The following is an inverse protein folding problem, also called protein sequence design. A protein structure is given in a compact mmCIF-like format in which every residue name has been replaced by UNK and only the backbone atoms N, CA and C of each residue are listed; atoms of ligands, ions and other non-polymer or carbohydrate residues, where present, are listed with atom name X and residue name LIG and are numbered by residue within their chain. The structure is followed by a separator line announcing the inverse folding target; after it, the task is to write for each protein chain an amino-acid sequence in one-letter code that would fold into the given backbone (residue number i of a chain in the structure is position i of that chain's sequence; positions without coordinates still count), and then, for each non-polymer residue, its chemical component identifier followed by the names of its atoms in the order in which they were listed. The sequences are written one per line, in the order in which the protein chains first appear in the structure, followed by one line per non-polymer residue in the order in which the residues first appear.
data_IF_901567902638
#
_entry.id   IF_901567902638
#
_cell.length_a   1.000
_cell.length_b   1.000
_cell.length_c   1.000
_cell.angle_alpha   90.00
_cell.angle_beta   90.00
_cell.angle_gamma   90.00
#
_symmetry.space_group_name_H-M   'P 1'
#
loop_
_entity.id
_entity.type
_entity.pdbx_description
1 polymer ?
#
# COMPACT_ATOMS: atom_id res chain seq x y z
N UNK A 1 6.57 -16.68 14.48
CA UNK A 1 5.70 -16.01 13.26
C UNK A 1 4.81 -15.97 12.85
N UNK A 2 3.11 -15.59 13.04
CA UNK A 2 1.95 -15.90 12.94
C UNK A 2 1.55 -16.02 11.34
N UNK A 3 2.38 -15.75 10.57
CA UNK A 3 2.87 -15.94 9.31
C UNK A 3 3.42 -16.77 8.68
N UNK A 4 3.32 -17.29 7.37
CA UNK A 4 4.39 -18.77 6.76
C UNK A 4 4.07 -17.46 5.68
N UNK A 5 5.42 -16.85 4.45
CA UNK A 5 5.45 -16.44 3.21
C UNK A 5 5.71 -17.90 2.92
N UNK A 6 5.20 -18.29 1.24
CA UNK A 6 5.94 -19.22 0.34
C UNK A 6 5.62 -18.41 -1.15
N UNK A 7 6.01 -19.18 -2.07
CA UNK A 7 6.03 -18.92 -3.59
C UNK A 7 4.85 -19.23 -3.94
N UNK A 8 4.15 -19.87 -3.02
CA UNK A 8 2.50 -20.03 -3.66
C UNK A 8 1.46 -18.92 -3.01
N UNK A 9 1.91 -18.59 -1.85
CA UNK A 9 1.08 -17.36 -0.86
C UNK A 9 1.30 -17.01 0.87
N UNK A 10 0.59 -16.89 2.02
CA UNK A 10 0.71 -16.45 2.56
C UNK A 10 -0.53 -17.64 3.69
N UNK A 11 0.21 -18.45 4.47
CA UNK A 11 -0.30 -19.08 5.85
C UNK A 11 -0.07 -18.03 6.52
N UNK A 12 -1.67 -18.08 7.49
CA UNK A 12 -1.88 -17.24 8.69
C UNK A 12 -2.70 -17.73 9.81
N UNK A 13 -2.97 -17.48 10.85
CA UNK A 13 -3.65 -18.30 11.94
C UNK A 13 -4.31 -17.23 11.97
N UNK A 14 -5.77 -16.75 11.80
CA UNK A 14 -6.90 -15.73 12.42
C UNK A 14 -6.62 -14.94 14.10
N UNK A 15 -6.60 -14.04 13.96
CA UNK A 15 -6.88 -14.08 15.59
C UNK A 15 -7.75 -13.89 16.22
N UNK A 16 -8.91 -13.96 15.75
CA UNK A 16 -9.99 -14.41 16.25
C UNK A 16 -10.46 -15.77 16.84
N UNK A 17 -10.16 -16.53 15.91
CA UNK A 17 -10.74 -18.17 16.16
C UNK A 17 -9.50 -19.12 16.51
N UNK A 18 -8.33 -18.50 15.93
CA UNK A 18 -6.67 -19.54 15.85
C UNK A 18 -6.91 -20.43 14.29
N UNK A 19 -8.35 -19.63 13.24
CA UNK A 19 -8.16 -21.33 12.72
C UNK A 19 -6.82 -20.76 11.50
N UNK A 20 -6.74 -21.72 10.76
CA UNK A 20 -5.17 -21.63 10.04
C UNK A 20 -6.31 -21.43 8.79
N UNK A 21 -5.72 -19.73 8.03
CA UNK A 21 -5.98 -19.82 6.47
C UNK A 21 -4.61 -19.82 5.50
N UNK A 22 -5.41 -19.50 4.36
CA UNK A 22 -4.06 -19.15 3.03
C UNK A 22 -4.73 -18.29 2.45
N UNK A 23 -3.97 -17.27 1.88
CA UNK A 23 -4.12 -16.87 0.96
C UNK A 23 -3.01 -16.60 -0.39
N UNK A 24 -3.13 -16.35 -1.57
CA UNK A 24 -2.67 -16.84 -2.71
C UNK A 24 -3.35 -15.39 -3.87
N UNK A 25 -2.49 -14.83 -4.42
CA UNK A 25 -2.64 -14.10 -5.58
C UNK A 25 -3.95 -14.58 -6.43
N UNK A 26 -4.58 -15.46 -6.31
CA UNK A 26 -5.51 -15.78 -7.09
C UNK A 26 -6.71 -16.31 -5.98
N UNK A 27 -6.89 -16.54 -4.50
CA UNK A 27 -7.38 -16.44 -3.70
C UNK A 27 -8.12 -14.93 -3.69
N UNK A 28 -6.80 -14.03 -3.51
CA UNK A 28 -7.11 -12.52 -3.29
C UNK A 28 -8.18 -11.66 -4.60
N UNK A 29 -7.80 -12.22 -5.22
CA UNK A 29 -8.62 -11.55 -6.78
C UNK A 29 -9.97 -11.99 -6.80
N UNK A 30 -10.03 -13.22 -6.17
CA UNK A 30 -11.35 -13.82 -5.83
C UNK A 30 -12.45 -13.16 -4.96
N UNK A 31 -11.48 -13.10 -3.64
CA UNK A 31 -12.13 -12.23 -2.24
C UNK A 31 -12.82 -11.02 -3.11
N UNK A 32 -11.36 -10.18 -4.13
CA UNK A 32 -12.22 -8.93 -3.72
C UNK A 32 -12.70 -8.35 -4.96
N UNK A 33 -12.90 -9.73 -6.05
CA UNK A 33 -14.12 -9.77 -6.81
C UNK A 33 -15.61 -9.56 -6.63
N UNK A 34 -15.98 -10.88 -5.24
CA UNK A 34 -16.99 -10.87 -4.70
C UNK A 34 -17.10 -9.96 -3.95
N UNK A 35 -16.06 -9.37 -3.33
CA UNK A 35 -16.42 -7.79 -2.64
C UNK A 35 -16.80 -6.71 -3.57
N UNK A 36 -17.09 -6.96 -4.69
CA UNK A 36 -17.81 -6.00 -6.05
C UNK A 36 -16.54 -4.38 -6.05
N UNK A 37 -15.47 -4.63 -5.19
CA UNK A 37 -14.64 -3.42 -5.46
C UNK A 37 -14.40 -3.12 -6.78
N UNK A 38 -14.39 -1.62 -6.64
CA UNK A 38 -14.01 -1.10 -8.12
C UNK A 38 -12.61 -1.41 -8.44
N UNK A 39 -11.75 -1.16 -7.63
CA UNK A 39 -9.99 -0.61 -7.60
C UNK A 39 -10.12 -2.44 -7.00
N UNK A 40 -9.27 -2.82 -7.21
CA UNK A 40 -8.91 -4.56 -6.85
C UNK A 40 -6.58 -4.32 -6.72
N UNK A 41 -6.64 -4.16 -5.67
CA UNK A 41 -5.18 -4.51 -5.55
C UNK A 41 -4.68 -5.61 -5.92
N UNK A 42 -3.52 -5.33 -6.30
CA UNK A 42 -2.87 -7.11 -6.55
C UNK A 42 -2.02 -7.44 -5.73
N UNK A 43 -2.18 -8.93 -5.37
CA UNK A 43 -1.59 -9.25 -3.84
C UNK A 43 0.34 -9.15 -4.23
N UNK A 44 1.08 -8.55 -2.83
CA UNK A 44 2.05 -8.33 -2.73
C UNK A 44 2.79 -8.69 -1.68
N UNK A 45 3.76 -8.39 -1.47
CA UNK A 45 4.89 -8.79 -0.17
C UNK A 45 5.58 -7.42 0.12
N UNK A 46 4.61 -6.81 1.16
CA UNK A 46 5.25 -5.59 2.42
C UNK A 46 6.49 -5.94 2.54
N UNK A 47 7.57 -6.04 3.28
CA UNK A 47 8.95 -5.40 3.57
C UNK A 47 8.63 -4.21 4.85
N UNK A 48 8.92 -4.48 6.07
CA UNK A 48 9.07 -3.92 7.03
C UNK A 48 10.81 -2.70 6.84
N UNK A 49 10.71 -1.39 6.84
CA UNK A 49 11.39 -0.36 6.88
C UNK A 49 13.04 -1.13 7.31
N UNK A 50 14.02 -1.28 7.00
CA UNK A 50 15.83 -1.92 7.47
C UNK A 50 15.77 -3.11 7.37
N UNK A 51 14.89 -3.83 6.62
CA UNK A 51 15.20 -5.51 6.12
C UNK A 51 16.59 -4.66 5.06
N UNK A 52 16.91 -5.92 4.93
CA UNK A 52 18.27 -6.04 4.05
C UNK A 52 18.09 -6.06 2.55
N UNK A 53 18.67 -5.68 2.18
CA UNK A 53 18.99 -5.30 0.54
C UNK A 53 18.71 -6.93 -0.10
N UNK A 54 19.18 -7.73 0.22
CA UNK A 54 18.79 -9.66 -0.31
C UNK A 54 17.25 -9.97 -0.12
N UNK A 55 16.78 -9.71 1.18
CA UNK A 55 15.62 -9.77 1.53
C UNK A 55 14.40 -8.74 0.56
N UNK A 56 14.89 -7.60 0.48
CA UNK A 56 14.00 -6.81 -0.07
C UNK A 56 13.50 -7.06 -1.58
N UNK A 57 14.80 -7.53 -2.38
CA UNK A 57 14.61 -8.23 -3.55
C UNK A 57 14.24 -8.83 -3.61
N UNK A 58 14.11 -9.69 -2.96
CA UNK A 58 13.25 -11.30 -2.91
C UNK A 58 11.95 -11.12 -2.82
N UNK A 59 11.67 -10.27 -2.09
CA UNK A 59 10.08 -9.76 -1.87
C UNK A 59 9.75 -9.04 -3.07
N UNK A 60 10.20 -8.41 -3.63
CA UNK A 60 9.99 -7.23 -4.42
C UNK A 60 10.03 -8.42 -5.78
N UNK A 61 10.50 -9.18 -6.03
CA UNK A 61 10.78 -10.73 -7.04
C UNK A 61 9.44 -11.12 -7.25
N UNK A 62 8.85 -11.52 -5.43
CA UNK A 62 8.09 -12.35 -5.37
C UNK A 62 6.73 -11.52 -5.53
N UNK A 63 6.53 -10.06 -5.57
CA UNK A 63 5.55 -9.61 -5.60
C UNK A 63 4.94 -9.14 -6.95
N UNK A 64 6.60 -9.75 -7.76
CA UNK A 64 6.22 -9.03 -9.20
C UNK A 64 5.85 -10.45 -9.88
N UNK A 65 5.86 -12.09 -9.55
CA UNK A 65 5.63 -13.10 -9.58
C UNK A 65 4.20 -13.29 -9.58
N UNK A 66 3.67 -12.69 -8.45
CA UNK A 66 2.43 -12.61 -8.01
C UNK A 66 1.23 -11.96 -8.81
N UNK A 67 1.99 -10.91 -9.49
CA UNK A 67 1.25 -9.80 -9.89
C UNK A 67 1.07 -10.15 -11.45
N UNK A 68 1.87 -10.86 -12.11
CA UNK A 68 1.83 -11.93 -13.30
C UNK A 68 0.62 -12.83 -13.19
N UNK A 69 0.44 -13.33 -11.91
CA UNK A 69 -0.17 -14.51 -11.87
C UNK A 69 -2.01 -13.85 -11.48
N UNK A 70 -2.22 -12.34 -10.58
CA UNK A 70 -2.93 -11.56 -10.49
C UNK A 70 -3.29 -10.83 -12.00
N UNK A 71 -2.77 -10.76 -12.65
CA UNK A 71 -3.00 -10.10 -13.94
C UNK A 71 -3.66 -11.33 -14.89
N UNK A 72 -3.55 -12.23 -14.79
CA UNK A 72 -4.57 -13.84 -15.32
C UNK A 72 -5.74 -13.81 -15.02
N UNK A 73 -6.26 -13.08 -13.65
CA UNK A 73 -7.57 -13.09 -13.69
C UNK A 73 -8.59 -12.61 -14.20
N UNK A 74 -9.81 -12.89 -14.01
CA UNK A 74 -10.89 -12.31 -15.22
C UNK A 74 -12.07 -11.77 -14.06
N UNK A 75 -11.57 -10.36 -13.90
CA UNK A 75 -12.21 -9.66 -13.24
C UNK A 75 -13.90 -9.00 -14.73
N UNK A 76 -14.50 -9.55 -15.59
CA UNK A 76 -15.32 -9.79 -16.69
C UNK A 76 -15.34 -7.88 -16.84
N UNK A 77 -14.58 -7.46 -16.91
CA UNK A 77 -14.63 -6.04 -17.38
C UNK A 77 -14.79 -4.86 -16.30
N UNK A 78 -15.12 -5.66 -15.19
CA UNK A 78 -15.73 -4.90 -14.42
C UNK A 78 -14.70 -3.94 -13.65
N UNK A 79 -13.89 -4.11 -12.66
CA UNK A 79 -12.69 -3.97 -11.60
C UNK A 79 -11.84 -3.53 -12.39
N UNK A 80 -11.07 -2.80 -11.99
CA UNK A 80 -9.53 -1.90 -12.10
C UNK A 80 -8.80 -2.60 -11.02
N UNK A 81 -7.19 -3.51 -11.65
CA UNK A 81 -6.35 -4.22 -11.52
C UNK A 81 -5.44 -3.34 -11.14
N UNK A 82 -5.17 -2.55 -9.73
CA UNK A 82 -3.66 -2.01 -9.74
C UNK A 82 -2.80 -2.76 -8.66
N UNK A 83 -1.25 -2.90 -9.84
CA UNK A 83 -0.55 -3.24 -9.83
C UNK A 83 0.59 -2.47 -8.41
N UNK A 84 1.55 -3.07 -7.87
CA UNK A 84 2.09 -2.40 -6.79
C UNK A 84 3.39 -2.23 -7.03
N UNK A 85 3.64 -1.17 -6.65
CA UNK A 85 5.76 -0.94 -6.69
C UNK A 85 6.34 -1.41 -5.17
N UNK A 86 6.89 -2.64 -5.08
CA UNK A 86 7.62 -2.02 -3.82
C UNK A 86 8.89 -2.05 -3.67
N UNK A 87 10.32 -2.34 -3.24
CA UNK A 87 11.92 -2.04 -3.09
C UNK A 87 12.05 -1.37 -1.56
N UNK A 88 11.20 -1.55 -0.64
CA UNK A 88 12.02 -1.32 0.00
C UNK A 88 12.44 0.63 0.49
N UNK A 89 13.48 0.87 0.75
CA UNK A 89 14.32 1.90 0.65
C UNK A 89 15.31 1.70 0.19
N UNK A 90 15.69 0.78 -0.53
CA UNK A 90 16.52 0.96 -2.16
C UNK A 90 15.80 1.27 -3.70
N UNK A 91 16.77 2.71 -4.00
CA UNK A 91 15.78 3.70 -5.35
C UNK A 91 15.98 2.10 -6.32
N UNK A 92 17.18 1.58 -6.70
CA UNK A 92 17.70 0.42 -7.86
C UNK A 92 16.56 -0.24 -7.50
N UNK A 93 16.39 -1.01 -6.72
CA UNK A 93 15.24 -2.08 -6.61
C UNK A 93 13.49 -1.28 -7.15
N UNK A 94 13.26 0.16 -6.48
CA UNK A 94 11.84 0.89 -6.23
C UNK A 94 11.80 0.84 -8.12
N UNK A 95 12.75 1.79 -8.66
CA UNK A 95 13.30 1.53 -10.49
C UNK A 95 12.86 0.63 -10.76
N UNK A 96 13.60 -0.29 -10.36
CA UNK A 96 13.28 -2.15 -11.32
C UNK A 96 11.92 -2.24 -10.98
N UNK A 97 11.56 -2.38 -10.20
CA UNK A 97 10.29 -2.63 -9.55
C UNK A 97 8.94 -2.08 -10.61
N UNK A 98 9.54 -0.68 -10.30
CA UNK A 98 8.09 0.24 -11.36
C UNK A 98 8.56 -0.12 -13.01
N UNK A 99 9.77 -0.27 -13.41
CA UNK A 99 9.28 -0.64 -14.93
C UNK A 99 9.36 -1.95 -14.96
N UNK A 100 8.91 -2.82 -14.71
CA UNK A 100 8.47 -4.58 -14.32
C UNK A 100 7.23 -4.22 -14.31
N UNK A 101 6.37 -3.55 -13.39
CA UNK A 101 5.25 -3.56 -12.77
C UNK A 101 4.26 -2.55 -13.81
N UNK A 102 5.15 -1.44 -14.56
CA UNK A 102 3.95 -0.37 -15.50
C UNK A 102 3.66 -1.17 -17.04
N UNK A 103 3.90 -2.76 -17.34
CA UNK A 103 3.41 -3.29 -18.42
C UNK A 103 1.88 -4.19 -17.93
N UNK A 104 1.70 -3.85 -16.69
CA UNK A 104 0.74 -4.55 -16.25
C UNK A 104 0.00 -3.60 -15.85
N UNK A 105 -0.10 -2.41 -15.53
CA UNK A 105 -0.74 -1.05 -15.32
C UNK A 105 -1.64 -1.05 -16.51
N UNK A 106 -2.88 -1.12 -16.25
CA UNK A 106 -4.10 -0.28 -17.21
C UNK A 106 -4.81 0.28 -17.18
N UNK A 107 -5.26 0.71 -15.94
CA UNK A 107 -6.23 1.77 -15.12
C UNK A 107 -5.48 2.96 -14.48
N UNK A 108 -4.18 2.06 -13.64
CA UNK A 108 -3.46 2.33 -12.38
C UNK A 108 -2.32 2.03 -11.94
N UNK A 109 -1.54 2.49 -10.82
CA UNK A 109 -0.69 2.14 -10.08
C UNK A 109 -0.29 2.28 -8.81
N UNK A 110 -0.03 1.80 -8.47
CA UNK A 110 0.65 1.73 -6.75
C UNK A 110 1.43 1.97 -6.06
N UNK A 111 2.27 2.87 -5.15
CA UNK A 111 3.48 2.51 -4.44
C UNK A 111 2.89 2.14 -3.54
N UNK A 112 3.38 1.06 -2.88
CA UNK A 112 3.32 -0.30 -1.77
C UNK A 112 4.65 0.03 -1.66
N UNK A 113 4.47 -0.24 0.39
CA UNK A 113 5.89 -0.26 1.20
C UNK A 113 6.62 0.87 1.58
N UNK A 114 6.07 1.54 1.53
CA UNK A 114 6.28 3.20 2.07
C UNK A 114 5.68 3.38 3.40
N UNK A 115 5.70 4.17 4.23
CA UNK A 115 5.11 4.13 5.83
C UNK A 115 5.21 3.35 6.50
N UNK A 116 5.81 2.39 6.47
CA UNK A 116 6.34 0.79 6.91
C UNK A 116 7.41 1.31 8.28
N UNK A 117 8.00 2.28 8.83
CA UNK A 117 8.71 2.90 9.98
C UNK A 117 9.71 3.55 9.43
N UNK A 118 10.21 3.85 8.03
CA UNK A 118 11.23 5.01 7.60
C UNK A 118 10.36 6.16 8.29
N UNK A 119 11.53 7.17 8.21
CA UNK A 119 11.70 8.44 8.51
C UNK A 119 10.93 9.31 7.08
N UNK A 120 9.92 10.21 7.56
CA UNK A 120 9.21 10.79 6.52
C UNK A 120 10.27 11.46 4.94
N UNK A 121 11.27 12.55 5.37
CA UNK A 121 12.28 12.16 4.46
C UNK A 121 13.01 11.22 3.38
N UNK A 122 12.71 10.14 4.19
CA UNK A 122 13.05 8.89 3.39
C UNK A 122 12.17 8.08 2.40
N UNK A 123 10.74 8.77 2.68
CA UNK A 123 9.95 8.13 2.06
C UNK A 123 9.91 8.46 1.06
N UNK A 124 10.06 10.48 0.90
CA UNK A 124 10.03 11.61 0.70
C UNK A 124 11.25 10.95 -1.38
N UNK A 125 12.27 10.93 -0.75
CA UNK A 125 13.41 10.53 -1.40
C UNK A 125 13.16 9.38 -2.15
N UNK A 126 12.10 8.11 -2.15
CA UNK A 126 11.96 7.63 -2.46
C UNK A 126 10.51 7.62 -3.80
N UNK A 127 10.21 7.81 -3.27
CA UNK A 127 8.72 9.08 -4.28
C UNK A 127 9.88 10.17 -5.20
N UNK A 128 11.08 10.83 -4.93
CA UNK A 128 11.68 11.74 -6.03
C UNK A 128 12.18 10.53 -7.02
N UNK A 129 12.73 9.37 -6.87
CA UNK A 129 13.41 8.56 -7.31
C UNK A 129 12.29 8.33 -8.43
N UNK A 130 11.28 7.57 -8.03
CA UNK A 130 10.13 7.25 -8.61
C UNK A 130 8.98 8.51 -9.99
N UNK A 131 9.16 9.40 -8.99
CA UNK A 131 8.63 10.96 -10.16
C UNK A 131 8.92 10.99 -11.80
N UNK A 132 9.81 10.74 -11.98
CA UNK A 132 10.22 10.62 -13.43
C UNK A 132 10.27 9.94 -14.17
N UNK A 133 9.72 8.76 -13.85
CA UNK A 133 9.27 7.79 -14.28
C UNK A 133 7.61 6.95 -14.58
N UNK A 134 7.04 7.13 -13.53
CA UNK A 134 5.07 7.70 -13.92
C UNK A 134 4.71 7.62 -15.21
N UNK A 135 4.06 6.24 -15.22
CA UNK A 135 2.75 6.54 -16.43
C UNK A 135 2.15 8.15 -16.14
N UNK A 136 1.93 8.72 -17.33
CA UNK A 136 1.47 10.37 -17.35
C UNK A 136 -0.25 10.25 -17.14
N UNK A 137 -0.59 9.10 -17.96
CA UNK A 137 -2.25 8.67 -18.29
C UNK A 137 -2.67 7.82 -17.12
N UNK A 138 -2.23 7.76 -15.90
CA UNK A 138 -2.55 6.84 -15.67
C UNK A 138 -2.71 7.14 -14.08
N UNK A 139 -3.65 7.38 -12.72
CA UNK A 139 -3.67 7.62 -11.16
C UNK A 139 -2.32 6.91 -10.65
N UNK A 140 -1.52 7.27 -9.82
CA UNK A 140 -0.71 6.96 -8.65
C UNK A 140 -1.12 7.45 -7.53
N UNK A 141 -1.32 6.03 -6.85
CA UNK A 141 -1.61 5.36 -5.59
C UNK A 141 -0.77 5.34 -4.71
N UNK A 142 -0.74 6.09 -3.76
CA UNK A 142 0.16 6.07 -2.07
C UNK A 142 -0.59 5.22 -0.86
N UNK A 143 -0.36 4.19 -0.66
CA UNK A 143 -1.11 3.33 0.10
C UNK A 143 -0.06 3.10 0.97
N UNK A 144 -1.54 3.62 2.13
CA UNK A 144 -1.53 3.81 3.75
C UNK A 144 -0.51 5.18 3.97
N UNK A 145 -0.86 5.91 3.56
CA UNK A 145 -0.12 7.36 3.77
C UNK A 145 -0.79 8.82 3.00
N UNK A 146 -1.22 10.05 4.46
CA UNK A 146 -1.97 10.37 4.84
C UNK A 146 -1.93 11.51 5.56
N UNK A 147 -0.83 11.70 6.50
CA UNK A 147 -1.08 13.08 7.28
C UNK A 147 -0.76 14.36 6.17
N UNK A 148 -1.38 15.17 6.92
CA UNK A 148 -1.86 16.73 5.66
C UNK A 148 -0.15 16.79 5.07
N UNK A 149 0.45 16.96 6.06
CA UNK A 149 1.88 17.01 5.53
C UNK A 149 2.61 16.32 4.26
N UNK A 150 2.36 14.70 4.52
CA UNK A 150 2.18 13.70 3.34
C UNK A 150 1.36 13.87 2.22
N UNK A 151 0.27 14.18 2.24
CA UNK A 151 -0.72 14.16 1.69
C UNK A 151 -0.18 16.10 0.48
N UNK A 152 0.44 17.00 0.74
CA UNK A 152 1.15 18.01 0.45
C UNK A 152 2.14 17.20 -0.84
N UNK A 153 3.27 16.56 -0.12
CA UNK A 153 4.44 16.56 -0.22
C UNK A 153 4.07 15.15 -1.65
N UNK A 154 3.37 14.15 -1.14
CA UNK A 154 3.12 13.11 -2.47
C UNK A 154 2.37 13.66 -3.32
N UNK A 155 1.39 14.84 -3.62
CA UNK A 155 1.24 15.66 -4.79
C UNK A 155 2.08 16.37 -5.27
N UNK A 156 2.56 17.38 -4.77
CA UNK A 156 4.45 17.76 -5.19
C UNK A 156 4.90 16.59 -6.22
N UNK A 157 5.05 15.33 -5.77
CA UNK A 157 5.72 14.22 -6.19
C UNK A 157 4.94 13.64 -6.89
N UNK A 158 3.69 13.96 -7.54
CA UNK A 158 2.94 13.08 -8.59
C UNK A 158 1.78 12.21 -8.06
N UNK A 159 1.81 12.29 -6.78
CA UNK A 159 1.06 10.69 -6.61
C UNK A 159 -0.89 11.60 -6.60
N UNK A 160 -1.95 10.66 -7.03
CA UNK A 160 -2.81 11.19 -7.06
C UNK A 160 -3.91 10.72 -6.19
N UNK A 161 -3.99 9.75 -5.45
CA UNK A 161 -4.60 9.30 -4.42
C UNK A 161 -4.29 8.83 -3.27
N UNK A 162 -4.87 8.81 -2.37
CA UNK A 162 -3.77 8.20 -0.69
C UNK A 162 -4.96 8.00 0.22
N UNK A 163 -4.96 6.41 0.81
CA UNK A 163 -5.25 6.36 1.80
C UNK A 163 -4.99 6.44 3.32
N UNK A 164 -5.53 6.84 4.36
CA UNK A 164 -5.01 7.07 6.05
C UNK A 164 -5.71 6.57 6.90
N UNK A 165 -5.11 6.04 7.99
CA UNK A 165 -6.04 5.45 8.87
C UNK A 165 -5.81 6.11 10.27
N UNK A 166 -4.85 7.46 9.93
CA UNK A 166 -4.95 8.11 10.94
C UNK A 166 -6.04 9.02 11.68
N UNK A 167 -6.93 9.84 10.81
CA UNK A 167 -8.00 10.50 11.57
C UNK A 167 -9.19 9.41 12.59
N UNK A 168 -9.50 8.07 11.72
CA UNK A 168 -10.14 6.99 12.24
C UNK A 168 -9.19 6.41 13.88
N UNK A 169 -7.87 6.54 13.61
CA UNK A 169 -7.17 5.81 14.47
C UNK A 169 -7.01 6.65 15.85
N UNK A 170 -6.36 8.23 15.90
CA UNK A 170 -6.49 9.17 16.91
C UNK A 170 -8.39 9.06 16.94
N UNK A 171 -9.44 9.69 16.21
CA UNK A 171 -10.84 10.03 16.93
C UNK A 171 -11.40 9.01 17.80
N UNK A 172 -10.72 7.46 17.79
CA UNK A 172 -11.24 6.18 18.62
C UNK A 172 -10.50 6.64 20.14
N UNK A 173 -9.52 7.63 19.97
CA UNK A 173 -8.57 7.90 21.36
C UNK A 173 -9.85 8.96 22.25
N UNK A 174 -10.53 9.29 20.95
CA UNK A 174 -10.70 10.89 21.40
C UNK A 174 -10.62 12.31 21.19
N UNK A 175 -9.51 12.07 19.95
CA UNK A 175 -8.69 12.98 19.35
C UNK A 175 -9.60 13.24 18.02
N UNK A 176 -9.78 15.19 17.86
CA UNK A 176 -10.11 15.35 16.33
C UNK A 176 -9.37 16.01 15.70
N UNK A 177 -9.00 16.32 14.43
CA UNK A 177 -8.12 17.11 14.02
C UNK A 177 -8.81 18.34 13.43
N UNK A 178 -8.33 19.55 13.37
CA UNK A 178 -9.00 21.04 13.16
C UNK A 178 -8.05 21.46 12.70
N UNK A 179 -8.25 22.83 11.94
CA UNK A 179 -7.75 23.88 11.48
C UNK A 179 -6.68 24.43 12.60
N UNK A 180 -7.21 24.18 13.70
CA UNK A 180 -6.00 24.98 14.69
C UNK A 180 -5.14 24.13 15.48
N UNK A 181 -5.47 22.77 14.91
CA UNK A 181 -4.73 21.52 15.34
C UNK A 181 -5.47 20.67 16.08
N UNK A 182 -4.55 19.29 17.13
CA UNK A 182 -5.72 18.61 17.38
C UNK A 182 -6.01 18.91 19.17
N UNK A 183 -7.73 18.19 18.53
CA UNK A 183 -8.61 18.71 19.62
C UNK A 183 -8.94 17.31 20.49
N UNK A 184 -8.70 17.05 21.77
CA UNK A 184 -9.08 16.40 22.66
C UNK A 184 -10.51 16.30 23.04
N UNK A 185 -11.40 16.05 22.33
CA UNK A 185 -12.95 15.79 23.50
C UNK A 185 -13.31 15.94 24.06
N UNK A 186 -12.18 14.47 24.91
CA UNK A 186 -12.45 14.39 26.61
C UNK A 186 -12.08 15.31 27.46
N UNK A 187 -11.40 16.68 27.01
CA UNK A 187 -10.81 17.51 27.63
C UNK A 187 -12.31 18.30 28.72
N UNK A 188 -11.89 18.72 29.76
CA UNK A 188 -13.77 19.32 30.53
C UNK A 188 -13.52 20.28 30.18
N UNK A 189 -12.75 21.00 29.47
CA UNK A 189 -13.46 22.22 28.50
C UNK A 189 -14.17 22.25 27.88
N UNK A 190 -14.59 21.20 27.48
CA UNK A 190 -15.35 21.21 25.83
C UNK A 190 -16.79 20.26 27.01
N UNK A 191 -16.90 19.65 27.66
CA UNK A 191 -18.11 19.06 28.73
C UNK A 191 -19.54 19.72 28.23
N UNK A 192 -19.67 21.38 27.88
CA UNK A 192 -20.85 21.51 27.85
C UNK A 192 -20.82 22.30 25.99
N UNK A 193 -20.20 21.79 25.32
CA UNK A 193 -20.07 22.28 23.46
C UNK A 193 -20.83 20.89 22.85
#
# INVERSE_FOLDING_TARGET
SMRKITEDGVTFNSFLDGIKHFIGPEESMHIQQQLGSDIVMAFDECTAAGTDYEKSKEAMERTLRWLDRCSKYDFSGKQMLFPIVQGNMYADLRLESLKRTIPYAKCGIAIGGLSVGEPKPVMYEMLDVLQPHYPENMPRYLMGVGSADCIVEGFMRGIDMMDCVLPTRIARNGTAMTYKGDLTIRNAKYKDD
#
